data_IF_581270024729
#
_entry.id   IF_581270024729
#
_cell.length_a   1.000
_cell.length_b   1.000
_cell.length_c   1.000
_cell.angle_alpha   90.00
_cell.angle_beta   90.00
_cell.angle_gamma   90.00
#
_symmetry.space_group_name_H-M   'P 1'
#
loop_
_entity.id
_entity.type
_entity.pdbx_description
1 polymer ?
#
# COMPACT_ATOMS: atom_id res chain seq x y z
N UNK A 1 -7.23 -24.73 -1.24
CA UNK A 1 -8.30 -24.52 -1.56
C UNK A 1 -9.23 -23.68 -0.34
N UNK A 2 -9.14 -22.88 0.09
CA UNK A 2 -10.07 -22.54 0.76
C UNK A 2 -11.78 -22.41 1.19
N UNK A 3 -12.04 -22.69 2.01
CA UNK A 3 -13.56 -22.99 2.64
C UNK A 3 -13.82 -21.24 2.18
N UNK A 4 -15.69 -20.97 1.18
CA UNK A 4 -15.99 -19.73 1.27
C UNK A 4 -16.24 -19.26 2.56
N UNK A 5 -16.30 -18.07 2.53
CA UNK A 5 -16.33 -17.19 3.56
C UNK A 5 -18.30 -17.88 4.42
N UNK A 6 -18.29 -18.41 5.44
CA UNK A 6 -19.58 -19.11 5.83
C UNK A 6 -20.24 -18.11 6.22
N UNK A 7 -21.47 -17.30 5.66
CA UNK A 7 -22.72 -16.58 6.52
C UNK A 7 -23.19 -17.17 7.37
N UNK A 8 -22.81 -16.72 8.60
CA UNK A 8 -23.89 -16.85 10.13
C UNK A 8 -25.10 -15.68 9.94
N UNK A 9 -25.96 -16.80 10.75
CA UNK A 9 -27.19 -15.83 11.22
C UNK A 9 -26.89 -14.51 12.03
N UNK A 10 -27.03 -13.45 11.61
CA UNK A 10 -26.61 -12.16 12.36
C UNK A 10 -25.03 -11.52 11.33
N UNK A 11 -24.96 -12.24 10.86
CA UNK A 11 -23.83 -11.08 9.85
C UNK A 11 -22.54 -10.76 9.99
N UNK A 12 -21.89 -11.71 10.91
CA UNK A 12 -20.82 -12.20 10.85
C UNK A 12 -20.24 -12.81 10.21
N UNK A 13 -18.83 -12.49 9.13
CA UNK A 13 -17.99 -13.55 8.25
C UNK A 13 -16.54 -13.84 8.92
N UNK A 14 -16.39 -14.91 9.33
CA UNK A 14 -14.66 -15.95 9.74
C UNK A 14 -14.18 -15.53 8.38
N UNK A 15 -12.69 -15.35 8.58
CA UNK A 15 -11.58 -15.42 7.76
C UNK A 15 -10.60 -16.25 8.37
N UNK A 16 -10.77 -17.11 8.61
CA UNK A 16 -9.80 -18.36 9.36
C UNK A 16 -9.99 -19.61 10.00
N UNK A 17 -9.24 -20.31 9.82
CA UNK A 17 -9.79 -22.08 9.54
C UNK A 17 -8.86 -22.30 11.51
N UNK A 18 -9.65 -23.23 11.88
CA UNK A 18 -9.22 -23.16 13.11
C UNK A 18 -8.82 -24.62 13.25
N UNK A 19 -7.24 -25.37 14.00
CA UNK A 19 -6.40 -26.49 14.01
C UNK A 19 -6.05 -26.97 14.58
N UNK A 20 -5.54 -27.64 14.81
CA UNK A 20 -4.70 -28.25 16.11
C UNK A 20 -3.47 -29.26 15.81
N UNK A 21 -2.48 -28.44 16.28
CA UNK A 21 -1.32 -28.74 16.38
C UNK A 21 -0.79 -29.25 18.01
N UNK A 22 -0.06 -30.31 18.05
CA UNK A 22 0.24 -30.98 19.13
C UNK A 22 -0.84 -31.02 20.39
N UNK A 23 -1.68 -31.30 19.86
CA UNK A 23 -2.94 -30.70 21.28
C UNK A 23 -3.45 -29.37 21.38
N UNK A 24 -2.51 -28.77 20.73
CA UNK A 24 -3.12 -27.02 20.77
C UNK A 24 -4.06 -26.16 19.94
N UNK A 25 -4.82 -25.66 20.57
CA UNK A 25 -5.63 -24.87 19.32
C UNK A 25 -4.85 -24.04 18.39
N UNK A 26 -4.76 -24.24 16.95
CA UNK A 26 -4.13 -23.06 16.10
C UNK A 26 -5.33 -22.08 15.34
N UNK A 27 -5.44 -21.32 15.08
CA UNK A 27 -6.12 -20.33 14.10
C UNK A 27 -4.96 -19.70 12.89
N UNK A 28 -5.53 -20.24 11.90
CA UNK A 28 -4.88 -19.42 10.62
C UNK A 28 -5.83 -18.74 10.24
N UNK A 29 -5.19 -17.92 9.30
CA UNK A 29 -5.89 -16.96 8.15
C UNK A 29 -4.59 -16.86 7.09
N UNK A 30 -5.35 -17.17 5.75
CA UNK A 30 -4.39 -17.14 4.87
C UNK A 30 -4.49 -15.90 4.13
N UNK A 31 -5.66 -14.66 4.51
CA UNK A 31 -5.63 -13.28 3.99
C UNK A 31 -5.20 -12.60 4.48
N UNK A 32 -4.76 -13.18 5.92
CA UNK A 32 -4.15 -11.96 6.70
C UNK A 32 -2.67 -12.45 6.80
N UNK A 33 -2.65 -13.85 6.57
CA UNK A 33 -0.97 -13.96 7.04
C UNK A 33 -1.12 -14.11 8.67
N UNK A 34 -1.70 -14.52 8.73
CA UNK A 34 -2.00 -14.67 10.41
C UNK A 34 -1.82 -16.50 11.03
N UNK A 35 -1.34 -16.52 11.90
CA UNK A 35 -1.40 -18.03 13.01
C UNK A 35 -0.93 -17.63 14.08
N UNK A 36 -2.15 -17.88 15.22
CA UNK A 36 -2.53 -17.59 16.54
C UNK A 36 -2.58 -18.74 17.19
N UNK A 37 -1.80 -19.30 18.08
CA UNK A 37 -2.23 -19.86 19.31
C UNK A 37 -3.43 -19.92 19.86
N UNK A 38 -3.96 -20.25 20.38
CA UNK A 38 -5.54 -20.32 21.23
C UNK A 38 -5.59 -20.89 22.19
N UNK A 39 -5.83 -20.78 23.32
CA UNK A 39 -6.43 -21.22 24.50
C UNK A 39 -8.13 -22.10 24.33
N UNK A 40 -8.15 -23.47 25.33
CA UNK A 40 -9.18 -24.37 25.04
C UNK A 40 -10.65 -23.28 24.71
N UNK A 41 -10.97 -21.97 25.44
CA UNK A 41 -11.89 -21.34 26.14
C UNK A 41 -12.05 -20.56 24.35
N UNK A 42 -10.84 -20.20 24.04
CA UNK A 42 -10.99 -19.32 22.59
C UNK A 42 -11.04 -19.74 21.33
N UNK A 43 -10.79 -21.53 21.57
CA UNK A 43 -11.14 -22.32 20.52
C UNK A 43 -12.88 -22.58 20.60
N UNK A 44 -13.46 -22.40 21.99
CA UNK A 44 -14.72 -23.11 22.01
C UNK A 44 -15.66 -21.58 21.50
N UNK A 45 -15.21 -20.63 21.49
CA UNK A 45 -15.73 -18.87 21.51
C UNK A 45 -16.00 -19.33 19.83
N UNK A 46 -14.44 -19.91 19.05
CA UNK A 46 -14.80 -19.48 17.64
C UNK A 46 -14.95 -21.03 17.35
N UNK A 47 -15.46 -21.82 17.57
CA UNK A 47 -16.36 -22.84 16.75
C UNK A 47 -17.56 -22.46 16.95
N UNK A 48 -18.39 -21.93 17.83
CA UNK A 48 -19.64 -21.40 18.08
C UNK A 48 -19.83 -20.46 17.47
N UNK A 49 -18.71 -19.82 17.01
CA UNK A 49 -19.33 -18.78 16.21
C UNK A 49 -19.43 -19.22 14.90
N UNK A 50 -18.03 -20.10 14.12
CA UNK A 50 -18.55 -20.99 12.89
C UNK A 50 -19.83 -21.52 12.83
N UNK A 51 -20.32 -22.70 14.04
CA UNK A 51 -21.52 -22.89 13.79
C UNK A 51 -22.77 -21.82 13.88
N UNK A 52 -23.15 -20.79 13.67
CA UNK A 52 -23.89 -19.47 13.49
C UNK A 52 -24.41 -18.95 15.49
N UNK A 53 -23.14 -19.16 16.42
CA UNK A 53 -23.84 -18.63 17.40
C UNK A 53 -23.69 -17.13 17.72
N UNK A 54 -24.65 -16.24 18.06
CA UNK A 54 -24.72 -14.66 18.36
C UNK A 54 -23.39 -14.91 19.65
N UNK A 55 -22.69 -13.80 19.96
CA UNK A 55 -22.39 -13.41 20.92
C UNK A 55 -22.46 -13.79 22.40
N UNK A 56 -24.23 -13.37 22.80
CA UNK A 56 -24.79 -13.33 24.05
C UNK A 56 -25.25 -14.95 23.39
N UNK A 57 -25.31 -15.87 22.48
CA UNK A 57 -25.59 -17.23 22.83
C UNK A 57 -24.22 -18.05 22.89
N UNK A 58 -23.55 -17.53 22.71
CA UNK A 58 -21.83 -18.02 23.16
C UNK A 58 -21.92 -18.11 24.77
N UNK A 59 -21.96 -16.52 25.13
CA UNK A 59 -22.15 -16.49 26.53
C UNK A 59 -23.23 -17.07 27.62
N UNK A 60 -24.03 -17.31 26.71
CA UNK A 60 -24.90 -18.35 27.73
C UNK A 60 -24.38 -20.11 27.51
N UNK A 61 -23.81 -20.08 26.67
CA UNK A 61 -23.10 -21.33 26.44
C UNK A 61 -22.06 -21.97 27.62
N UNK A 62 -21.32 -20.67 27.57
CA UNK A 62 -19.77 -20.91 28.61
C UNK A 62 -20.14 -20.75 30.12
N UNK A 63 -21.45 -20.03 29.80
CA UNK A 63 -22.37 -19.81 31.67
C UNK A 63 -23.29 -21.16 31.76
N UNK A 64 -23.25 -22.02 30.66
CA UNK A 64 -24.03 -23.80 31.38
C UNK A 64 -22.99 -24.04 31.71
N UNK A 65 -21.39 -23.82 31.14
CA UNK A 65 -20.30 -24.62 31.27
C UNK A 65 -19.51 -24.48 32.62
N UNK A 66 -20.24 -23.47 33.21
CA UNK A 66 -19.92 -23.04 35.09
C UNK A 66 -18.99 -21.84 34.81
N UNK A 67 -18.59 -21.41 33.88
CA UNK A 67 -17.91 -19.94 33.84
C UNK A 67 -18.98 -18.49 34.39
N UNK A 68 -18.83 -17.95 34.95
CA UNK A 68 -19.06 -16.66 35.88
C UNK A 68 -20.29 -16.23 34.43
N UNK A 69 -21.26 -15.26 34.81
CA UNK A 69 -21.52 -14.71 33.62
C UNK A 69 -21.46 -13.44 33.23
N UNK A 70 -20.32 -12.69 33.82
CA UNK A 70 -19.92 -11.04 33.65
C UNK A 70 -18.53 -11.50 32.79
N UNK A 71 -17.99 -12.50 33.46
CA UNK A 71 -16.81 -13.12 32.60
C UNK A 71 -16.70 -14.34 31.43
N UNK A 72 -18.40 -14.76 31.43
CA UNK A 72 -18.49 -15.43 30.05
C UNK A 72 -18.39 -13.84 28.62
N UNK A 73 -19.40 -13.34 29.52
CA UNK A 73 -19.99 -12.35 28.40
C UNK A 73 -18.23 -11.49 27.76
N UNK A 74 -17.05 -11.44 29.32
CA UNK A 74 -16.07 -10.51 28.80
C UNK A 74 -15.40 -11.09 27.57
N UNK A 75 -15.38 -13.05 27.80
CA UNK A 75 -14.41 -13.77 26.68
C UNK A 75 -15.08 -13.78 25.86
N UNK A 76 -16.43 -13.73 25.75
CA UNK A 76 -16.96 -13.67 24.03
C UNK A 76 -16.64 -12.36 23.31
N UNK A 77 -16.72 -11.17 23.89
CA UNK A 77 -16.58 -9.76 23.70
C UNK A 77 -15.27 -10.04 23.23
N UNK A 78 -14.30 -9.79 24.27
CA UNK A 78 -12.86 -10.00 24.11
C UNK A 78 -11.88 -10.63 22.84
N UNK A 79 -12.50 -11.99 22.80
CA UNK A 79 -12.34 -13.00 21.57
C UNK A 79 -12.72 -12.17 20.27
N UNK A 80 -14.07 -12.14 20.06
CA UNK A 80 -14.66 -11.45 19.39
C UNK A 80 -14.33 -10.02 18.57
N UNK A 81 -13.30 -9.44 19.72
CA UNK A 81 -13.14 -8.19 19.46
C UNK A 81 -11.87 -8.10 19.15
N UNK A 82 -10.71 -8.63 19.90
CA UNK A 82 -9.29 -9.00 19.10
C UNK A 82 -9.33 -10.08 17.08
N UNK A 83 -10.26 -10.64 17.67
CA UNK A 83 -10.03 -11.43 16.13
C UNK A 83 -10.85 -10.23 14.98
N UNK A 84 -11.64 -9.83 15.28
CA UNK A 84 -12.34 -8.07 14.65
C UNK A 84 -10.82 -7.73 14.00
N UNK A 85 -10.17 -6.94 15.09
CA UNK A 85 -8.73 -6.17 14.99
C UNK A 85 -7.85 -6.88 14.22
N UNK A 86 -7.82 -8.10 14.47
CA UNK A 86 -6.93 -9.37 13.14
C UNK A 86 -7.38 -9.52 12.13
N UNK A 87 -8.96 -9.18 12.04
CA UNK A 87 -9.32 -9.17 10.46
C UNK A 87 -9.79 -10.65 10.66
N UNK A 88 -10.13 -11.41 11.30
CA UNK A 88 -10.43 -13.28 11.26
C UNK A 88 -11.88 -12.72 11.69
N UNK A 89 -12.87 -11.82 11.78
CA UNK A 89 -14.21 -11.57 11.94
C UNK A 89 -14.17 -10.62 11.68
N UNK A 90 -15.37 -10.52 11.04
CA UNK A 90 -15.67 -9.37 10.74
C UNK A 90 -17.41 -9.06 9.87
N UNK A 91 -18.28 -8.33 10.47
CA UNK A 91 -19.71 -7.90 10.22
C UNK A 91 -19.26 -7.11 8.70
N UNK A 92 -19.52 -8.07 7.42
CA UNK A 92 -19.53 -7.65 6.06
C UNK A 92 -20.74 -7.25 5.85
N UNK A 93 -20.76 -5.82 5.29
CA UNK A 93 -21.57 -5.47 4.72
C UNK A 93 -22.01 -6.17 3.65
N UNK A 94 -23.27 -6.50 3.37
CA UNK A 94 -23.80 -7.33 2.18
C UNK A 94 -23.72 -6.74 0.91
N UNK A 95 -23.67 -5.63 0.79
CA UNK A 95 -23.82 -4.69 -0.43
C UNK A 95 -23.18 -3.32 -0.13
N UNK A 96 -22.51 -3.12 -1.27
CA UNK A 96 -21.86 -1.48 -1.13
C UNK A 96 -22.76 -0.58 -0.90
N UNK A 97 -22.13 0.52 -0.97
CA UNK A 97 -23.63 1.47 -0.18
C UNK A 97 -24.16 2.42 -1.97
N UNK A 98 -25.34 1.99 -1.62
CA UNK A 98 -26.30 2.63 -2.99
C UNK A 98 -26.27 4.06 -2.96
N UNK A 99 -26.43 4.55 -1.42
CA UNK A 99 -26.29 6.43 -1.63
C UNK A 99 -25.40 7.16 -2.20
N UNK A 100 -25.26 8.37 -2.75
CA UNK A 100 -24.15 8.88 -3.42
C UNK A 100 -23.09 9.29 -2.07
N UNK A 101 -22.46 8.80 -2.59
CA UNK A 101 -20.96 9.55 -1.53
C UNK A 101 -20.70 10.63 -1.33
N UNK A 102 -20.69 11.11 -0.02
CA UNK A 102 -20.29 12.49 0.27
C UNK A 102 -19.52 13.07 0.02
N UNK A 103 -18.12 12.22 -0.40
CA UNK A 103 -16.72 12.69 -0.94
C UNK A 103 -16.70 11.48 -1.99
N UNK A 104 -16.29 12.09 -3.43
CA UNK A 104 -16.00 11.20 -4.47
C UNK A 104 -15.12 11.84 -5.74
N UNK A 105 -14.21 11.49 -6.32
CA UNK A 105 -13.90 11.89 -7.03
C UNK A 105 -13.40 10.92 -8.19
N UNK A 106 -12.88 11.32 -9.54
CA UNK A 106 -12.06 10.51 -10.17
C UNK A 106 -11.03 10.59 -10.32
N UNK A 107 -10.01 9.43 -10.67
CA UNK A 107 -8.43 9.50 -10.56
C UNK A 107 -7.98 9.01 -11.37
N UNK A 108 -6.90 10.05 -12.05
CA UNK A 108 -6.18 9.87 -13.52
C UNK A 108 -5.14 9.26 -13.06
N UNK A 109 -4.58 7.60 -13.35
CA UNK A 109 -3.29 7.26 -12.77
C UNK A 109 -3.25 6.12 -13.59
N UNK A 110 -1.86 5.86 -13.86
CA UNK A 110 -1.14 4.87 -14.73
C UNK A 110 -2.00 4.55 -16.14
N UNK A 111 -2.11 5.60 -16.85
CA UNK A 111 -3.18 5.47 -17.87
C UNK A 111 -4.36 5.19 -17.65
N UNK A 112 -5.13 4.79 -16.68
CA UNK A 112 -6.56 4.45 -15.86
C UNK A 112 -7.02 5.69 -15.67
N UNK A 113 -8.82 5.72 -15.76
CA UNK A 113 -9.57 6.50 -14.97
C UNK A 113 -10.51 5.82 -13.80
N UNK A 114 -10.48 5.89 -12.70
CA UNK A 114 -11.04 5.06 -11.51
C UNK A 114 -11.88 6.14 -10.73
N UNK A 115 -12.32 5.81 -11.05
CA UNK A 115 -14.00 6.38 -9.86
C UNK A 115 -13.38 6.18 -8.20
N UNK A 116 -13.11 7.16 -7.27
CA UNK A 116 -12.85 6.65 -5.77
C UNK A 116 -14.19 7.53 -5.27
N UNK A 117 -15.06 6.55 -4.02
CA UNK A 117 -16.43 6.88 -3.11
C UNK A 117 -15.44 6.33 -2.05
N UNK A 118 -15.92 7.93 -1.15
CA UNK A 118 -15.33 7.36 0.29
C UNK A 118 -16.56 7.78 1.46
N UNK A 119 -17.19 7.20 1.88
CA UNK A 119 -18.37 6.75 2.94
C UNK A 119 -18.28 7.00 4.05
N UNK A 120 -19.33 7.99 4.72
CA UNK A 120 -19.29 8.29 6.22
C UNK A 120 -17.64 8.60 6.58
N UNK A 121 -17.35 8.02 8.09
CA UNK A 121 -16.00 8.50 8.52
C UNK A 121 -14.88 8.73 7.54
N UNK A 122 -14.94 7.83 6.57
CA UNK A 122 -13.81 8.01 5.79
C UNK A 122 -13.62 9.58 4.63
N UNK A 123 -14.96 9.65 4.28
CA UNK A 123 -14.86 11.18 3.75
C UNK A 123 -13.91 12.03 3.20
N UNK A 124 -12.60 12.02 4.37
CA UNK A 124 -11.40 13.30 4.80
C UNK A 124 -10.44 12.33 3.48
N UNK A 125 -10.46 10.80 3.66
CA UNK A 125 -9.42 9.87 2.97
C UNK A 125 -9.02 10.72 1.42
N UNK A 126 -10.55 11.28 1.05
CA UNK A 126 -10.28 11.59 -0.54
C UNK A 126 -9.41 12.60 -0.96
N UNK A 127 -9.19 13.50 0.41
CA UNK A 127 -8.08 14.44 0.16
C UNK A 127 -7.02 14.07 -0.16
N UNK A 128 -6.02 12.54 0.22
CA UNK A 128 -5.07 11.90 0.06
C UNK A 128 -4.89 11.67 -1.56
N UNK A 129 -5.67 11.68 -2.11
CA UNK A 129 -5.39 11.52 -3.66
C UNK A 129 -6.36 12.50 -4.71
N UNK A 130 -6.78 14.16 -3.96
CA UNK A 130 -6.95 14.71 -4.66
C UNK A 130 -5.70 15.48 -5.95
N UNK A 131 -4.51 15.43 -5.37
CA UNK A 131 -3.38 15.51 -6.74
C UNK A 131 -3.69 14.76 -7.75
N UNK A 132 -4.50 13.49 -7.79
CA UNK A 132 -4.50 12.85 -8.96
C UNK A 132 -5.92 12.97 -9.80
N UNK A 133 -6.57 13.79 -8.90
CA UNK A 133 -7.96 13.99 -9.57
C UNK A 133 -7.93 14.09 -10.98
N UNK A 134 -8.58 13.82 -11.66
CA UNK A 134 -8.73 13.73 -13.36
C UNK A 134 -9.52 14.98 -13.77
N UNK A 135 -9.47 15.56 -14.59
CA UNK A 135 -10.41 17.13 -15.11
C UNK A 135 -11.96 16.74 -15.24
N UNK A 136 -12.88 17.39 -14.92
CA UNK A 136 -14.35 17.28 -15.20
C UNK A 136 -15.33 16.80 -16.10
N UNK A 137 -16.12 15.53 -15.95
CA UNK A 137 -16.93 15.48 -17.07
C UNK A 137 -16.19 14.08 -17.56
N UNK A 138 -15.08 13.43 -17.16
CA UNK A 138 -14.48 12.14 -17.56
C UNK A 138 -14.96 11.47 -16.63
N UNK A 139 -15.74 10.25 -17.28
CA UNK A 139 -16.19 8.68 -16.86
C UNK A 139 -14.67 7.73 -16.37
N UNK A 140 -15.26 7.36 -15.75
CA UNK A 140 -14.25 5.91 -15.26
C UNK A 140 -15.48 4.69 -15.71
N UNK A 141 -14.12 3.85 -15.60
CA UNK A 141 -14.40 2.48 -16.25
C UNK A 141 -14.69 1.44 -14.74
N UNK A 142 -14.12 1.61 -14.05
CA UNK A 142 -13.72 0.96 -12.61
C UNK A 142 -14.10 2.25 -11.50
N UNK A 143 -14.65 1.81 -10.20
CA UNK A 143 -15.46 2.24 -8.99
C UNK A 143 -14.78 1.79 -7.89
N UNK A 144 -13.83 2.13 -6.59
CA UNK A 144 -13.98 1.46 -5.68
C UNK A 144 -14.65 2.89 -4.88
N UNK A 145 -15.58 1.89 -4.00
CA UNK A 145 -16.74 2.49 -2.54
C UNK A 145 -15.55 2.06 -1.32
N UNK A 146 -15.29 3.03 -0.26
CA UNK A 146 -14.70 2.99 0.65
C UNK A 146 -15.79 3.36 1.75
N UNK A 147 -16.24 2.27 2.51
CA UNK A 147 -17.44 2.08 3.61
C UNK A 147 -16.50 1.66 4.87
N UNK A 148 -17.23 2.54 5.71
CA UNK A 148 -16.63 2.57 7.57
C UNK A 148 -17.89 2.41 8.09
N UNK A 149 -17.77 0.54 8.67
CA UNK A 149 -19.07 -0.33 9.00
C UNK A 149 -18.32 -0.94 10.23
N UNK A 150 -19.10 -1.05 11.63
CA UNK A 150 -18.19 -2.03 12.69
C UNK A 150 -16.98 -1.47 13.00
N UNK A 151 -16.04 -0.07 12.59
CA UNK A 151 -14.72 0.16 13.32
C UNK A 151 -14.32 -0.43 12.52
N UNK A 152 -14.31 -0.60 10.72
CA UNK A 152 -13.68 -1.22 10.06
C UNK A 152 -14.04 -0.19 8.83
N UNK A 153 -12.82 -0.82 7.79
CA UNK A 153 -13.09 -0.44 6.37
C UNK A 153 -13.38 -1.26 5.49
N UNK A 154 -14.23 -1.22 5.06
CA UNK A 154 -14.30 -1.94 3.51
C UNK A 154 -14.55 -1.27 2.43
N UNK A 155 -13.62 -2.19 1.62
CA UNK A 155 -13.71 -1.82 0.15
C UNK A 155 -14.12 -2.47 -1.02
N UNK A 156 -15.09 -1.90 -1.53
CA UNK A 156 -15.90 -2.63 -3.02
C UNK A 156 -15.07 -1.92 -4.40
N UNK A 157 -15.15 -3.03 -4.99
CA UNK A 157 -14.65 -2.62 -6.82
C UNK A 157 -16.24 -2.89 -7.37
N UNK A 158 -16.69 -2.22 -7.84
CA UNK A 158 -17.62 -1.84 -8.45
C UNK A 158 -19.02 -2.93 -7.81
N UNK A 159 -19.03 -2.20 -6.49
CA UNK A 159 -19.96 -3.21 -5.97
C UNK A 159 -20.09 -4.72 -5.13
N UNK A 160 -18.87 -4.72 -5.11
CA UNK A 160 -18.25 -6.24 -5.39
C UNK A 160 -17.04 -6.14 -4.25
N UNK A 161 -17.65 -6.62 -3.32
CA UNK A 161 -16.45 -6.70 -1.91
C UNK A 161 -15.39 -7.02 -1.87
N UNK A 162 -14.13 -6.70 -1.87
CA UNK A 162 -12.60 -6.58 -2.16
C UNK A 162 -11.59 -7.48 -1.17
N UNK A 163 -11.99 -6.33 0.09
CA UNK A 163 -11.47 -6.30 0.88
C UNK A 163 -11.58 -5.63 2.47
N UNK A 164 -11.23 -6.09 3.49
CA UNK A 164 -10.98 -5.08 4.58
C UNK A 164 -10.31 -5.05 5.86
N UNK A 165 -9.85 -3.76 6.22
CA UNK A 165 -8.85 -3.61 7.08
C UNK A 165 -9.54 -3.09 8.46
N UNK A 166 -8.41 -2.42 9.17
CA UNK A 166 -8.85 -1.73 10.27
C UNK A 166 -8.89 -0.33 9.93
N UNK A 167 -9.91 0.76 10.62
CA UNK A 167 -10.14 2.12 10.01
C UNK A 167 -9.16 2.58 10.03
N UNK A 168 -8.05 2.71 10.46
CA UNK A 168 -7.08 3.54 10.91
C UNK A 168 -5.53 3.06 9.61
N UNK A 169 -6.17 1.62 9.10
CA UNK A 169 -5.22 1.36 7.89
C UNK A 169 -6.07 1.56 6.35
N UNK A 170 -7.07 2.29 6.47
CA UNK A 170 -8.10 2.27 5.19
C UNK A 170 -7.46 2.91 3.92
N UNK A 171 -6.37 4.17 4.36
CA UNK A 171 -5.56 5.05 3.63
C UNK A 171 -4.61 3.58 2.63
N UNK A 172 -4.08 3.17 3.83
CA UNK A 172 -2.92 1.71 2.93
C UNK A 172 -3.74 0.96 1.92
N UNK A 173 -5.52 0.47 2.45
CA UNK A 173 -5.82 -0.60 2.06
C UNK A 173 -6.37 -0.12 0.36
N UNK A 174 -6.81 1.14 0.50
CA UNK A 174 -7.19 2.01 -0.72
C UNK A 174 -6.04 2.06 -1.59
N UNK A 175 -5.22 2.35 -1.18
CA UNK A 175 -3.80 2.67 -2.28
C UNK A 175 -3.40 1.57 -2.49
N UNK A 176 -3.33 0.28 -2.04
CA UNK A 176 -2.98 -1.08 -2.19
C UNK A 176 -3.50 -1.42 -3.18
N UNK A 177 -5.15 -1.29 -3.01
CA UNK A 177 -5.84 -1.80 -4.20
C UNK A 177 -6.15 -0.76 -5.53
N UNK A 178 -6.06 0.62 -5.48
CA UNK A 178 -5.37 1.24 -6.05
C UNK A 178 -4.18 0.49 -7.27
N UNK A 179 -3.29 0.72 -6.70
CA UNK A 179 -1.79 0.13 -7.40
C UNK A 179 -2.33 -1.50 -7.67
N UNK A 180 -3.09 -2.35 -7.02
CA UNK A 180 -3.53 -3.79 -8.01
C UNK A 180 -4.18 -3.29 -9.28
N UNK A 181 -4.85 -2.24 -9.21
CA UNK A 181 -5.32 -2.27 -10.68
C UNK A 181 -4.97 -2.17 -11.62
N UNK A 182 -4.04 -1.02 -11.61
CA UNK A 182 -3.21 -0.59 -12.54
C UNK A 182 -1.95 -1.81 -12.89
N UNK A 183 -1.53 -2.79 -11.82
CA UNK A 183 -0.76 -3.69 -12.71
C UNK A 183 -1.17 -4.67 -12.93
N UNK A 184 -3.01 -4.88 -12.89
CA UNK A 184 -2.94 -6.11 -13.52
C UNK A 184 -3.91 -5.67 -14.89
N UNK A 185 -4.50 -4.51 -15.01
CA UNK A 185 -5.50 -3.75 -16.08
C UNK A 185 -4.22 -2.49 -17.00
N UNK A 186 -3.06 -2.64 -16.72
CA UNK A 186 -2.37 -1.75 -17.27
C UNK A 186 -0.99 -2.18 -18.89
N UNK A 187 -0.76 -1.28 -19.92
CA UNK A 187 -0.39 -1.89 -20.41
C UNK A 187 1.65 -1.69 -20.30
N UNK A 188 2.09 -1.80 -19.14
CA UNK A 188 3.53 -1.94 -18.64
C UNK A 188 3.86 -3.44 -18.76
N UNK A 189 5.27 -3.41 -19.34
CA UNK A 189 5.89 -4.45 -19.31
C UNK A 189 6.02 -5.07 -18.03
N UNK A 190 6.45 -4.07 -16.89
CA UNK A 190 7.33 -4.27 -15.71
C UNK A 190 6.64 -3.55 -14.99
N UNK A 191 6.30 -3.29 -13.45
CA UNK A 191 6.44 -2.36 -12.62
C UNK A 191 7.54 -2.51 -11.71
N UNK A 192 8.68 -1.34 -11.51
CA UNK A 192 9.89 -1.56 -10.39
C UNK A 192 9.46 -1.06 -9.71
N UNK A 193 10.13 -1.28 -8.45
CA UNK A 193 10.16 -0.62 -7.18
C UNK A 193 11.09 -0.03 -6.93
N UNK A 194 11.10 1.49 -7.26
CA UNK A 194 12.10 2.51 -7.46
C UNK A 194 10.82 3.83 -7.52
N UNK A 195 11.51 4.97 -6.48
CA UNK A 195 11.07 6.20 -6.68
C UNK A 195 11.81 7.06 -8.60
N UNK A 196 10.57 7.60 -8.37
CA UNK A 196 11.03 8.32 -10.24
C UNK A 196 10.65 9.65 -10.05
N UNK A 197 11.56 10.52 -10.31
CA UNK A 197 11.35 12.07 -10.54
C UNK A 197 12.01 12.42 -11.81
N UNK A 198 11.31 13.66 -12.32
CA UNK A 198 11.40 14.25 -13.16
C UNK A 198 12.47 15.16 -13.19
N UNK A 199 13.86 15.18 -14.39
CA UNK A 199 14.67 16.42 -14.68
C UNK A 199 14.57 15.99 -16.31
N UNK A 200 14.60 17.99 -16.12
CA UNK A 200 14.75 18.15 -18.18
C UNK A 200 14.22 17.27 -19.01
N UNK A 201 12.92 16.38 -18.91
CA UNK A 201 12.10 15.96 -19.53
C UNK A 201 12.45 14.42 -19.37
N UNK A 202 13.00 14.16 -18.60
CA UNK A 202 13.89 12.84 -19.03
C UNK A 202 13.64 12.20 -16.91
N UNK A 203 13.22 10.94 -16.67
CA UNK A 203 13.15 10.09 -15.53
C UNK A 203 14.49 9.74 -15.11
N UNK A 204 14.48 9.85 -13.71
CA UNK A 204 15.41 10.05 -12.96
C UNK A 204 14.58 8.47 -12.04
N UNK A 205 15.52 7.07 -11.93
CA UNK A 205 14.82 6.10 -11.19
C UNK A 205 16.02 6.29 -10.33
N UNK A 206 15.16 5.95 -8.88
CA UNK A 206 15.66 5.93 -7.55
C UNK A 206 15.85 4.29 -6.94
N UNK A 207 16.69 4.07 -6.89
CA UNK A 207 16.35 2.23 -6.42
C UNK A 207 17.19 2.09 -4.56
N UNK A 208 16.97 0.53 -4.56
CA UNK A 208 17.57 0.12 -3.71
C UNK A 208 17.11 -0.33 -2.57
N UNK A 209 17.79 -1.37 -1.36
CA UNK A 209 16.78 -2.24 -0.61
C UNK A 209 16.11 -1.05 0.46
N UNK A 210 15.43 -1.71 1.05
CA UNK A 210 14.65 -1.04 2.18
C UNK A 210 15.55 -0.33 3.31
N UNK A 211 15.23 1.17 3.39
CA UNK A 211 15.81 1.57 4.57
C UNK A 211 17.43 2.71 3.75
N UNK A 212 17.38 2.63 2.54
CA UNK A 212 18.04 3.03 2.39
C UNK A 212 18.06 4.56 1.74
N UNK A 213 16.65 5.14 1.78
CA UNK A 213 16.31 6.47 2.14
C UNK A 213 15.59 6.81 0.61
N UNK A 214 15.50 5.92 -0.19
CA UNK A 214 14.35 6.05 -1.61
C UNK A 214 13.46 7.25 -1.01
N UNK A 215 12.14 7.29 0.01
CA UNK A 215 11.41 8.18 -0.02
C UNK A 215 12.12 9.62 0.56
N UNK A 216 12.93 9.68 1.28
CA UNK A 216 13.50 10.27 2.29
C UNK A 216 14.31 11.69 0.54
N UNK A 217 15.38 10.79 -0.01
CA UNK A 217 15.45 11.60 -0.86
C UNK A 217 15.09 12.16 -2.28
N UNK A 218 13.95 11.30 -2.32
CA UNK A 218 12.84 11.43 -3.47
C UNK A 218 11.86 12.94 -3.91
N UNK A 219 11.54 12.74 -2.03
CA UNK A 219 11.17 13.98 -1.47
C UNK A 219 11.96 15.24 -1.24
N UNK A 220 12.84 15.01 -1.00
CA UNK A 220 14.07 16.29 -0.93
C UNK A 220 14.38 16.81 -2.32
N UNK A 221 14.90 16.30 -2.84
CA UNK A 221 15.01 16.23 -4.35
C UNK A 221 13.89 16.70 -5.15
N UNK A 222 12.53 16.54 -4.90
CA UNK A 222 11.49 17.15 -5.08
C UNK A 222 11.15 18.76 -4.58
N UNK A 223 11.97 19.32 -3.49
CA UNK A 223 11.82 20.10 -3.19
C UNK A 223 12.89 21.14 -3.42
N UNK A 224 14.14 20.54 -3.91
CA UNK A 224 14.94 21.39 -4.31
C UNK A 224 14.84 21.59 -6.58
N UNK A 225 13.26 20.75 -6.93
CA UNK A 225 13.16 21.63 -7.26
C UNK A 225 13.03 19.92 -9.37
N UNK A 226 13.37 19.13 -8.59
CA UNK A 226 12.88 17.76 -9.48
C UNK A 226 11.47 17.62 -9.09
N UNK A 227 11.13 17.41 -10.51
CA UNK A 227 9.37 16.92 -10.45
C UNK A 227 9.13 15.47 -9.41
N UNK A 228 8.54 15.65 -8.95
CA UNK A 228 8.11 14.17 -8.07
C UNK A 228 7.41 13.78 -9.24
N UNK A 229 7.39 12.20 -9.78
CA UNK A 229 6.63 11.60 -10.75
C UNK A 229 6.20 10.64 -9.54
N UNK A 230 7.03 10.11 -8.67
CA UNK A 230 6.32 8.94 -7.74
C UNK A 230 7.57 8.32 -6.76
N UNK A 231 7.27 7.72 -5.79
CA UNK A 231 7.54 7.21 -4.78
C UNK A 231 8.09 5.66 -4.47
N UNK A 232 6.89 4.98 -4.91
CA UNK A 232 6.89 2.92 -4.41
C UNK A 232 7.15 2.44 -5.77
N UNK A 233 6.62 2.88 -6.91
CA UNK A 233 6.26 2.13 -8.22
C UNK A 233 6.81 3.00 -9.17
N UNK A 234 7.20 2.49 -10.43
CA UNK A 234 7.43 3.38 -11.94
C UNK A 234 6.88 2.08 -12.94
N UNK A 235 6.13 2.19 -13.76
CA UNK A 235 5.74 1.47 -14.89
C UNK A 235 6.59 1.74 -15.65
N UNK A 236 7.23 0.34 -16.36
CA UNK A 236 8.10 0.22 -17.39
C UNK A 236 7.28 -0.17 -18.68
N UNK A 237 7.46 0.71 -19.82
CA UNK A 237 6.81 0.04 -20.89
C UNK A 237 7.73 -0.32 -21.59
N UNK A 238 6.62 -1.19 -22.97
CA UNK A 238 7.88 -2.25 -23.59
C UNK A 238 9.00 -1.58 -24.46
N UNK A 239 8.74 -0.22 -24.23
CA UNK A 239 9.69 0.67 -25.54
C UNK A 239 10.64 1.23 -24.81
N UNK A 240 10.71 0.90 -23.48
CA UNK A 240 12.04 1.36 -22.30
C UNK A 240 11.97 2.60 -21.58
N UNK A 241 10.61 3.30 -21.72
CA UNK A 241 10.08 4.44 -21.29
C UNK A 241 9.57 4.21 -19.68
N UNK A 242 9.54 4.56 -18.85
CA UNK A 242 8.73 4.70 -17.55
C UNK A 242 8.00 5.61 -17.48
N UNK A 243 7.11 5.70 -16.34
CA UNK A 243 5.49 6.41 -15.91
C UNK A 243 6.01 6.34 -13.67
N UNK A 244 6.36 7.40 -13.68
CA UNK A 244 6.03 7.23 -12.01
C UNK A 244 4.55 7.31 -11.55
N UNK A 245 3.80 6.71 -10.92
CA UNK A 245 2.98 6.48 -10.06
C UNK A 245 2.78 7.48 -8.77
N UNK A 246 2.61 8.73 -8.80
CA UNK A 246 2.38 10.17 -7.62
C UNK A 246 1.70 9.51 -6.73
N UNK A 247 1.43 8.47 -6.38
CA UNK A 247 0.80 8.21 -5.03
C UNK A 247 1.68 9.31 -4.12
N UNK A 248 0.40 9.58 -2.82
CA UNK A 248 1.21 10.38 -2.02
C UNK A 248 2.16 9.11 -0.98
N UNK A 249 3.42 9.49 -0.65
CA UNK A 249 5.23 8.78 -0.22
C UNK A 249 4.17 8.94 0.88
N UNK A 250 4.63 7.32 1.57
CA UNK A 250 4.22 7.00 3.20
C UNK A 250 5.57 7.27 3.78
N UNK A 251 5.52 8.54 4.49
CA UNK A 251 7.01 8.78 5.62
C UNK A 251 6.61 8.24 6.67
N UNK A 252 7.73 7.80 7.23
CA UNK A 252 8.05 7.05 8.10
C UNK A 252 8.37 8.23 9.05
N UNK A 253 8.03 7.94 10.82
CA UNK A 253 8.19 8.86 11.55
C UNK A 253 9.74 9.36 12.14
N UNK A 254 10.47 8.56 11.30
CA UNK A 254 12.18 8.76 11.61
C UNK A 254 12.76 9.31 10.56
N UNK A 255 11.88 9.99 9.29
CA UNK A 255 12.35 10.81 8.28
C UNK A 255 11.61 11.65 8.37
N UNK A 256 10.99 12.20 9.14
CA UNK A 256 10.09 13.22 9.16
C UNK A 256 10.73 14.55 9.78
N UNK A 257 11.64 14.91 10.93
CA UNK A 257 12.91 15.24 11.18
C UNK A 257 13.84 16.38 9.90
N UNK A 258 14.50 14.89 9.32
CA UNK A 258 14.84 14.97 8.31
C UNK A 258 14.00 16.43 7.02
N UNK A 259 12.85 15.81 6.75
CA UNK A 259 12.23 16.02 5.82
C UNK A 259 11.61 17.25 6.50
N UNK A 260 11.38 18.05 7.38
CA UNK A 260 10.69 19.14 7.92
C UNK A 260 10.92 20.68 7.68
N UNK A 261 12.46 20.41 7.56
CA UNK A 261 13.01 21.84 6.62
C UNK A 261 12.60 22.22 5.29
N UNK A 262 11.87 21.29 4.89
CA UNK A 262 11.88 21.26 3.35
C UNK A 262 10.59 20.93 3.08
N UNK A 263 9.85 20.49 3.67
CA UNK A 263 8.51 20.13 3.81
C UNK A 263 7.22 20.83 5.02
N UNK A 264 6.84 21.82 4.98
CA UNK A 264 6.36 22.34 6.50
C UNK A 264 5.13 21.64 6.70
N UNK A 265 4.41 21.60 5.68
CA UNK A 265 2.94 20.63 6.08
C UNK A 265 3.23 18.86 6.54
N UNK A 266 4.56 18.58 6.34
CA UNK A 266 4.20 17.51 6.92
C UNK A 266 4.35 16.91 8.01
N UNK A 267 5.29 17.42 9.43
CA UNK A 267 4.72 17.74 10.40
C UNK A 267 3.33 17.65 10.85
N UNK A 268 2.44 18.55 10.38
CA UNK A 268 1.19 18.28 10.89
C UNK A 268 0.02 17.60 10.34
N UNK A 269 0.21 17.12 9.09
CA UNK A 269 -0.47 16.03 8.55
C UNK A 269 -0.28 14.61 9.41
N UNK A 270 -1.61 14.48 9.02
CA UNK A 270 -2.26 12.83 9.84
C UNK A 270 -1.42 11.94 9.81
N UNK A 271 -1.87 10.78 11.28
CA UNK A 271 -0.57 9.45 11.38
C UNK A 271 -1.55 8.30 10.48
N UNK A 272 -1.41 8.13 10.07
CA UNK A 272 -1.53 6.59 9.62
C UNK A 272 -0.84 5.34 10.27
N UNK A 273 -1.67 4.00 10.19
CA UNK A 273 -1.35 2.62 10.46
C UNK A 273 -0.70 2.47 9.31
N UNK A 274 0.38 1.32 9.18
CA UNK A 274 0.27 0.37 8.33
C UNK A 274 0.07 -1.16 8.85
N UNK A 275 0.13 -1.91 7.85
CA UNK A 275 -0.29 -3.48 8.32
C UNK A 275 0.56 -4.48 9.36
N UNK A 276 2.18 -3.40 9.35
CA UNK A 276 2.97 -3.44 10.04
C UNK A 276 3.37 -2.96 11.43
N UNK A 277 1.97 -1.89 11.91
CA UNK A 277 2.03 -1.35 13.14
C UNK A 277 2.79 0.22 12.92
N UNK A 278 3.56 -0.02 11.95
CA UNK A 278 4.20 1.59 11.82
C UNK A 278 3.56 2.37 11.49
N UNK A 279 4.06 3.35 12.02
CA UNK A 279 2.90 4.70 11.42
C UNK A 279 3.77 5.80 10.56
N UNK A 280 2.73 6.03 9.79
CA UNK A 280 3.16 7.21 8.23
C UNK A 280 2.28 8.08 8.44
N UNK A 281 2.95 9.12 7.67
CA UNK A 281 2.28 10.35 7.06
C UNK A 281 2.45 10.49 5.32
N UNK A 282 1.24 10.91 5.37
CA UNK A 282 1.41 11.11 3.38
C UNK A 282 1.64 12.51 3.00
N UNK A 283 2.03 13.33 2.85
CA UNK A 283 2.45 14.64 2.28
C UNK A 283 1.72 14.71 0.85
N UNK A 284 1.06 15.78 0.98
CA UNK A 284 0.95 15.47 -0.57
C UNK A 284 1.60 16.17 -1.27
N UNK A 285 2.25 15.80 -2.88
CA UNK A 285 3.35 16.82 -3.57
C UNK A 285 2.61 18.16 -4.01
N UNK A 286 3.46 19.03 -3.77
CA UNK A 286 2.54 20.73 -4.31
C UNK A 286 2.08 20.28 -5.50
N UNK A 287 3.10 19.84 -6.53
CA UNK A 287 2.84 19.86 -8.05
C UNK A 287 3.23 18.34 -8.39
N UNK A 288 2.69 17.75 -8.56
CA UNK A 288 3.02 15.97 -8.59
C UNK A 288 3.21 15.82 -10.23
N UNK A 289 4.48 15.32 -10.91
CA UNK A 289 4.45 14.76 -12.24
C UNK A 289 3.61 14.41 -12.70
N UNK A 290 2.68 14.51 -13.83
CA UNK A 290 1.45 13.37 -14.22
C UNK A 290 2.21 11.87 -14.90
N UNK A 291 1.75 11.05 -14.19
CA UNK A 291 1.82 9.53 -14.92
C UNK A 291 1.92 9.39 -16.58
N UNK A 292 3.13 9.45 -17.16
CA UNK A 292 3.16 9.77 -18.13
C UNK A 292 4.42 8.94 -19.06
N UNK A 293 4.56 8.07 -19.79
CA UNK A 293 5.88 7.28 -19.91
C UNK A 293 6.42 8.54 -20.71
N UNK A 294 7.51 8.19 -20.15
CA UNK A 294 9.01 9.42 -20.52
C UNK A 294 10.37 8.46 -20.57
N UNK A 295 11.33 9.13 -21.55
CA UNK A 295 12.83 7.78 -21.27
C UNK A 295 13.28 8.42 -20.46
N UNK A 296 13.84 7.07 -19.92
CA UNK A 296 14.56 7.48 -18.52
C UNK A 296 15.69 7.45 -18.91
N UNK A 297 16.17 8.88 -18.25
CA UNK A 297 17.67 9.62 -18.41
C UNK A 297 18.75 8.76 -16.75
N UNK A 298 18.68 8.59 -16.27
CA UNK A 298 19.57 7.82 -14.99
C UNK A 298 18.94 7.06 -14.11
N UNK A 299 19.85 6.24 -13.52
CA UNK A 299 19.71 5.23 -12.98
C UNK A 299 20.90 5.18 -11.71
N UNK A 300 19.90 5.05 -10.39
CA UNK A 300 20.55 5.05 -9.54
C UNK A 300 20.66 4.28 -8.47
N UNK A 301 20.97 3.34 -8.30
CA UNK A 301 21.17 2.74 -6.74
C UNK A 301 21.73 2.95 -5.49
N UNK A 302 21.29 3.31 -4.83
CA UNK A 302 21.24 3.84 -3.42
C UNK A 302 21.84 2.87 -2.35
N UNK A 303 22.78 3.74 -1.92
CA UNK A 303 23.78 3.01 -1.49
C UNK A 303 24.69 3.69 0.05
N UNK A 304 23.46 3.83 1.32
CA UNK A 304 23.60 4.51 2.63
C UNK A 304 24.98 3.78 3.07
N UNK A 305 25.79 4.65 4.11
CA UNK A 305 26.94 4.45 4.19
C UNK A 305 27.48 5.49 5.51
N UNK A 306 27.22 5.10 6.86
CA UNK A 306 27.53 6.32 8.02
C UNK A 306 28.60 6.71 7.69
N UNK A 307 28.91 7.57 7.67
CA UNK A 307 30.12 8.90 7.71
C UNK A 307 30.54 9.23 5.67
N UNK A 308 29.96 7.99 5.21
CA UNK A 308 30.77 8.26 4.05
C UNK A 308 30.27 10.10 3.22
N UNK A 309 31.03 10.37 2.19
CA UNK A 309 30.68 11.63 1.80
C UNK A 309 29.73 11.24 0.40
N UNK A 310 28.95 12.26 0.20
CA UNK A 310 28.10 11.83 -1.32
C UNK A 310 28.88 11.78 -2.27
N UNK A 311 29.12 10.59 -2.95
CA UNK A 311 29.53 10.46 -4.51
C UNK A 311 28.63 9.92 -4.95
N UNK A 312 29.14 9.52 -6.56
CA UNK A 312 28.54 9.00 -7.73
C UNK A 312 29.37 8.04 -8.52
N UNK A 313 29.29 7.05 -8.47
CA UNK A 313 30.04 5.90 -8.95
C UNK A 313 29.36 5.51 -10.25
N UNK A 314 30.11 5.17 -11.42
CA UNK A 314 29.32 4.52 -12.36
C UNK A 314 29.02 3.44 -11.86
N UNK A 315 27.93 2.64 -12.51
CA UNK A 315 27.50 1.14 -12.22
C UNK A 315 27.24 0.75 -13.19
N UNK A 316 28.09 -0.41 -13.94
CA UNK A 316 27.79 -1.27 -14.96
C UNK A 316 26.30 -1.31 -15.27
N UNK A 317 26.23 -1.93 -16.92
CA UNK A 317 24.88 -2.17 -17.12
C UNK A 317 24.29 -3.41 -17.05
N UNK A 318 25.29 -4.37 -17.09
CA UNK A 318 24.49 -5.54 -16.29
C UNK A 318 24.60 -6.03 -14.88
N UNK A 319 25.04 -5.07 -14.27
CA UNK A 319 24.87 -4.97 -13.07
C UNK A 319 23.60 -4.11 -12.73
N UNK A 320 23.52 -3.05 -13.55
CA UNK A 320 22.04 -2.41 -13.38
C UNK A 320 20.98 -2.70 -13.84
N UNK A 321 21.00 -3.79 -14.94
CA UNK A 321 20.28 -5.09 -15.41
C UNK A 321 19.35 -6.02 -14.02
N UNK A 322 20.45 -6.36 -13.40
CA UNK A 322 20.61 -7.67 -12.23
C UNK A 322 19.61 -6.74 -11.15
N UNK A 323 19.83 -5.19 -10.62
CA UNK A 323 19.67 -4.85 -10.05
C UNK A 323 17.96 -4.62 -9.98
N UNK A 324 17.64 -3.90 -11.74
CA UNK A 324 16.26 -3.22 -12.12
C UNK A 324 15.16 -4.60 -12.23
N UNK A 325 15.82 -5.69 -12.55
CA UNK A 325 15.30 -7.36 -12.35
C UNK A 325 14.83 -7.17 -11.04
N UNK A 326 15.85 -7.19 -10.32
CA UNK A 326 15.54 -7.60 -8.53
C UNK A 326 14.31 -6.90 -8.08
N UNK A 327 14.32 -5.95 -8.70
CA UNK A 327 13.54 -5.06 -8.11
C UNK A 327 12.17 -5.06 -9.09
N UNK A 328 12.07 -5.49 -9.94
CA UNK A 328 10.56 -5.69 -10.49
C UNK A 328 9.26 -6.74 -10.73
N UNK A 329 8.37 -6.32 -10.83
CA UNK A 329 7.62 -6.53 -10.81
C UNK A 329 6.49 -7.33 -12.23
N UNK A 330 6.26 -8.76 -12.54
CA UNK A 330 5.46 -8.59 -13.45
C UNK A 330 4.29 -9.24 -13.04
N UNK A 331 3.15 -8.84 -13.61
CA UNK A 331 1.40 -9.11 -13.14
C UNK A 331 1.24 -10.40 -13.13
N UNK A 332 2.20 -11.00 -14.27
CA UNK A 332 1.95 -12.74 -14.62
C UNK A 332 2.71 -13.64 -13.59
N UNK A 333 3.23 -12.87 -12.80
CA UNK A 333 4.34 -13.64 -11.69
C UNK A 333 6.28 -14.08 -12.62
N UNK A 334 5.86 -14.15 -13.92
CA UNK A 334 7.03 -13.95 -14.35
C UNK A 334 7.15 -13.30 -15.47
N UNK A 335 9.06 -13.17 -15.68
CA UNK A 335 9.74 -12.38 -16.14
C UNK A 335 9.56 -12.29 -17.83
N UNK A 336 8.98 -12.16 -18.90
CA UNK A 336 8.82 -12.08 -20.12
C UNK A 336 9.95 -11.46 -20.72
N UNK A 337 10.10 -12.19 -22.25
CA UNK A 337 10.82 -11.34 -22.76
C UNK A 337 10.68 -10.38 -23.61
N UNK A 338 9.49 -9.63 -23.26
CA UNK A 338 9.21 -8.36 -23.79
C UNK A 338 10.08 -7.41 -22.18
N UNK A 339 9.57 -8.33 -21.09
CA UNK A 339 10.01 -7.54 -19.96
C UNK A 339 11.34 -7.45 -20.02
N UNK A 340 12.05 -8.16 -20.58
CA UNK A 340 13.29 -8.34 -20.20
C UNK A 340 14.35 -7.19 -21.33
N UNK A 341 13.57 -6.77 -22.67
CA UNK A 341 13.99 -6.64 -23.43
C UNK A 341 13.53 -4.89 -23.11
N UNK A 342 12.26 -4.77 -22.33
CA UNK A 342 11.79 -3.22 -22.29
C UNK A 342 12.99 -2.73 -20.88
N UNK A 343 13.62 -3.76 -20.04
CA UNK A 343 14.61 -2.95 -19.22
C UNK A 343 15.81 -2.86 -20.29
N UNK A 344 16.18 -3.88 -20.65
CA UNK A 344 17.45 -3.35 -22.01
C UNK A 344 17.48 -1.92 -22.60
N UNK A 345 16.15 -1.86 -23.08
CA UNK A 345 16.30 -0.30 -23.56
C UNK A 345 16.00 0.87 -22.64
N UNK A 346 15.57 0.65 -21.51
CA UNK A 346 15.82 1.52 -20.30
C UNK A 346 16.92 1.91 -20.33
N UNK A 347 17.81 0.56 -19.74
CA UNK A 347 19.65 0.72 -19.38
C UNK A 347 20.07 1.49 -20.55
N UNK A 348 19.63 0.91 -21.93
CA UNK A 348 20.73 1.59 -22.78
C UNK A 348 20.55 3.33 -23.38
N UNK A 349 19.67 3.51 -22.79
CA UNK A 349 19.09 5.32 -22.92
C UNK A 349 19.32 6.14 -21.61
N UNK A 350 20.16 5.27 -20.57
CA UNK A 350 20.32 6.08 -19.57
C UNK A 350 21.57 6.08 -18.71
N UNK A 351 22.32 7.14 -18.01
CA UNK A 351 22.93 6.75 -17.43
C UNK A 351 22.78 6.29 -15.98
N UNK A 352 23.60 5.30 -15.66
CA UNK A 352 23.69 4.07 -14.82
C UNK A 352 24.26 4.29 -13.51
N UNK A 353 24.19 4.50 -12.40
CA UNK A 353 25.25 4.98 -11.15
C UNK A 353 24.88 4.82 -9.85
N UNK A 354 26.17 3.99 -9.02
CA UNK A 354 25.59 3.95 -7.49
C UNK A 354 25.80 5.45 -6.69
N UNK A 355 25.00 5.73 -6.21
CA UNK A 355 24.71 7.16 -4.84
C UNK A 355 25.11 6.31 -3.89
N UNK A 356 26.74 6.61 -3.42
CA UNK A 356 27.28 6.28 -1.74
C UNK A 356 26.77 7.83 -0.90
N UNK A 357 26.11 7.51 0.04
CA UNK A 357 26.07 8.70 1.05
C UNK A 357 25.45 8.57 2.43
N UNK A 358 25.76 9.70 3.39
CA UNK A 358 25.26 9.42 4.39
C UNK A 358 24.31 10.21 5.17
N UNK A 359 24.75 11.48 4.59
CA UNK A 359 24.31 12.96 4.06
C UNK A 359 22.97 13.41 3.84
N UNK A 360 22.03 13.62 3.66
CA UNK A 360 21.16 14.48 2.66
C UNK A 360 21.14 15.44 1.87
N UNK A 361 21.53 16.56 2.80
CA UNK A 361 22.33 17.24 2.00
C UNK A 361 23.08 17.42 0.93
N UNK A 362 24.46 16.74 1.16
CA UNK A 362 25.42 16.67 0.59
C UNK A 362 24.86 15.52 -0.84
N UNK A 363 23.88 15.02 -0.53
CA UNK A 363 23.09 14.02 -2.08
C UNK A 363 22.30 14.56 -2.59
N UNK A 364 21.95 15.62 -2.18
CA UNK A 364 20.57 16.50 -2.86
C UNK A 364 21.49 17.33 -3.81
N UNK A 365 22.80 18.10 -3.19
CA UNK A 365 23.51 19.21 -3.88
C UNK A 365 24.01 18.50 -4.77
N UNK A 366 24.73 17.71 -4.77
CA UNK A 366 25.82 16.55 -5.48
C UNK A 366 24.58 16.04 -6.73
N UNK A 367 23.62 15.28 -6.55
CA UNK A 367 23.00 15.03 -7.82
C UNK A 367 22.08 16.53 -8.72
N UNK A 368 21.75 17.82 -7.93
CA UNK A 368 21.26 18.59 -8.79
C UNK A 368 22.50 19.26 -9.57
N UNK A 369 23.42 18.53 -9.03
CA UNK A 369 24.90 19.64 -10.51
C UNK A 369 25.13 18.68 -11.11
N UNK A 370 25.08 17.09 -10.83
CA UNK A 370 25.31 15.80 -11.70
C UNK A 370 24.46 15.79 -12.66
N UNK A 371 23.00 15.80 -12.54
CA UNK A 371 21.88 15.46 -13.43
C UNK A 371 21.43 16.78 -13.81
N UNK A 372 21.85 17.11 -15.32
CA UNK A 372 21.70 17.82 -16.27
C UNK A 372 20.73 17.66 -17.75
#
# INVERSE_FOLDING_TARGET
>A
MDAPPRPIEEGWTLSGRLGWLRGRPVLFSAAGGIILALNETAADIWRHLEDGLSPAAIAAELRARGVEAELARAYAESALGEWTRLGLADRRPRRAPEDPAPAAQVLELGGRRIRVACHGDFAPLAALFRHLAAPEGQAAATEFALLAAGGRAHLFRDGVWQAGAASDEAAVLLKGQLLTEILEHGDQALALHAAALLRDGRLLLLGGPPGTGKTTLALALAAAGFGFAGDDVALLYPDGRCAGLPFAPAVKSGAVALLAPRMPGLVAAPAHRRPDRRRVRFPLPDAPVRSRPRPVGWILRLRRRPGMPARLDPLDPAEALRFLLGEAFAAGGELTAEGFDAVCAAISGAETHVLTYSDLDQAVALLARALR
#
